data_IF_284799484605
#
_entry.id   IF_284799484605
#
_cell.length_a   1.000
_cell.length_b   1.000
_cell.length_c   1.000
_cell.angle_alpha   90.00
_cell.angle_beta   90.00
_cell.angle_gamma   90.00
#
_symmetry.space_group_name_H-M   'P 1'
#
loop_
_entity.id
_entity.type
_entity.pdbx_description
1 polymer ?
#
# COMPACT_ATOMS: atom_id res chain seq x y z
N UNK A 1 -12.69 -4.20 -4.93
CA UNK A 1 -13.10 -5.57 -5.95
C UNK A 1 -13.49 -5.20 -7.39
N UNK A 2 -12.73 -5.76 -7.77
CA UNK A 2 -12.47 -5.60 -9.73
C UNK A 2 -13.76 -6.56 -9.92
N UNK A 3 -14.92 -5.31 -10.73
CA UNK A 3 -16.48 -6.60 -11.13
C UNK A 3 -15.62 -6.18 -12.44
N UNK A 4 -15.36 -7.45 -13.00
CA UNK A 4 -15.08 -7.73 -14.02
C UNK A 4 -16.12 -7.24 -15.71
N UNK A 5 -15.87 -6.29 -15.94
CA UNK A 5 -17.31 -5.79 -17.12
C UNK A 5 -17.01 -7.05 -18.09
N UNK A 6 -17.79 -7.53 -18.64
CA UNK A 6 -17.80 -9.07 -19.70
C UNK A 6 -17.11 -8.59 -21.03
N UNK A 7 -17.09 -6.93 -20.92
CA UNK A 7 -16.69 -6.64 -22.33
C UNK A 7 -14.90 -6.08 -22.52
N UNK A 8 -13.97 -6.63 -21.04
CA UNK A 8 -12.68 -6.62 -20.83
C UNK A 8 -12.00 -6.51 -21.94
N UNK A 9 -10.85 -6.83 -22.60
CA UNK A 9 -9.92 -6.92 -23.19
C UNK A 9 -9.16 -7.69 -22.42
N UNK A 10 -8.57 -8.98 -22.99
CA UNK A 10 -7.27 -9.69 -22.07
C UNK A 10 -6.16 -8.64 -21.58
N UNK A 11 -5.40 -7.40 -21.82
CA UNK A 11 -4.94 -6.34 -22.06
C UNK A 11 -5.45 -5.68 -20.44
N UNK A 12 -6.42 -5.53 -21.01
CA UNK A 12 -6.81 -4.35 -19.70
C UNK A 12 -6.72 -5.02 -18.41
N UNK A 13 -7.52 -6.40 -18.31
CA UNK A 13 -7.44 -7.57 -17.38
C UNK A 13 -6.06 -7.24 -17.02
N UNK A 14 -5.14 -8.02 -17.52
CA UNK A 14 -3.56 -7.68 -17.31
C UNK A 14 -3.31 -6.79 -16.45
N UNK A 15 -3.64 -5.63 -17.22
CA UNK A 15 -3.21 -4.34 -16.53
C UNK A 15 -3.94 -4.01 -14.80
N UNK A 16 -5.06 -4.56 -14.73
CA UNK A 16 -5.80 -4.62 -13.72
C UNK A 16 -5.22 -5.28 -12.71
N UNK A 17 -5.28 -6.38 -12.77
CA UNK A 17 -4.53 -7.36 -11.85
C UNK A 17 -2.91 -7.08 -11.58
N UNK A 18 -2.13 -6.23 -12.31
CA UNK A 18 -0.56 -6.01 -12.03
C UNK A 18 -0.68 -4.46 -11.55
N UNK A 19 -1.89 -3.75 -11.44
CA UNK A 19 -2.07 -2.47 -10.84
C UNK A 19 -2.49 -3.23 -9.13
N UNK A 20 -3.30 -4.02 -8.96
CA UNK A 20 -3.37 -4.35 -7.51
C UNK A 20 -2.23 -5.01 -7.01
N UNK A 21 -2.09 -6.04 -7.81
CA UNK A 21 -0.41 -6.70 -7.00
C UNK A 21 0.75 -5.52 -6.51
N UNK A 22 0.50 -4.22 -7.56
CA UNK A 22 1.76 -3.26 -6.94
C UNK A 22 1.22 -2.50 -5.68
N UNK A 23 -0.37 -2.41 -5.54
CA UNK A 23 -0.84 -1.86 -4.19
C UNK A 23 -0.66 -2.38 -2.94
N UNK A 24 -0.79 -4.05 -3.63
CA UNK A 24 -0.36 -4.88 -2.25
C UNK A 24 1.13 -4.86 -1.96
N UNK A 25 1.97 -5.35 -2.52
CA UNK A 25 3.35 -4.81 -2.14
C UNK A 25 3.63 -3.47 -1.37
N UNK A 26 3.51 -2.67 -1.98
CA UNK A 26 3.01 -1.40 -1.43
C UNK A 26 2.58 -1.32 -0.35
N UNK A 27 1.60 -1.99 0.22
CA UNK A 27 0.61 -2.02 1.70
C UNK A 27 2.19 -2.94 2.37
N UNK A 28 2.01 -4.09 1.89
CA UNK A 28 3.31 -4.75 2.61
C UNK A 28 4.25 -4.34 2.70
N UNK A 29 4.77 -3.40 2.27
CA UNK A 29 6.49 -2.86 2.26
C UNK A 29 6.11 -1.66 3.74
N UNK A 30 4.71 -1.30 3.29
CA UNK A 30 4.90 0.39 4.48
C UNK A 30 4.11 -0.62 5.60
N UNK A 31 3.75 -1.82 5.77
CA UNK A 31 3.50 -2.75 7.44
C UNK A 31 4.29 -3.07 7.65
N UNK A 32 5.50 -3.85 7.27
CA UNK A 32 7.28 -4.03 7.00
C UNK A 32 7.73 -2.89 7.88
N UNK A 33 7.64 -1.92 7.32
CA UNK A 33 8.33 -0.56 7.56
C UNK A 33 7.90 -0.38 9.05
N UNK A 34 6.84 -0.27 9.21
CA UNK A 34 5.37 0.10 10.59
C UNK A 34 6.32 -0.87 11.91
N UNK A 35 6.34 -2.42 11.18
CA UNK A 35 6.01 -3.07 12.16
C UNK A 35 7.98 -3.48 12.69
N UNK A 36 8.75 -2.96 12.11
CA UNK A 36 10.13 -2.77 12.28
C UNK A 36 9.92 -1.66 13.64
N UNK A 37 9.48 -0.32 13.15
CA UNK A 37 9.60 0.50 14.37
C UNK A 37 8.52 0.74 15.21
N UNK A 38 8.33 -0.30 15.72
CA UNK A 38 6.65 -0.52 16.62
C UNK A 38 7.60 -0.71 18.26
N UNK A 39 7.16 0.59 18.88
CA UNK A 39 7.36 -0.38 20.17
C UNK A 39 6.41 -0.79 20.80
N UNK A 40 6.74 -1.96 21.27
CA UNK A 40 5.70 -2.78 21.58
C UNK A 40 5.08 -2.43 23.22
N UNK A 41 6.03 -1.50 23.94
CA UNK A 41 5.15 -0.99 25.18
C UNK A 41 4.44 0.13 24.96
N UNK A 42 4.51 0.39 24.14
CA UNK A 42 3.51 1.94 23.92
C UNK A 42 2.17 1.84 23.12
N UNK A 43 2.13 0.61 21.98
CA UNK A 43 1.79 0.72 20.90
C UNK A 43 1.72 2.08 19.83
N UNK A 44 3.32 2.36 20.03
CA UNK A 44 3.11 3.42 18.87
C UNK A 44 4.43 3.03 17.95
N UNK A 45 4.24 3.64 16.84
CA UNK A 45 5.44 3.48 15.76
C UNK A 45 6.51 4.81 16.20
N UNK A 46 7.80 4.35 15.84
CA UNK A 46 8.97 5.32 16.27
C UNK A 46 9.53 5.78 14.93
N UNK A 47 8.84 6.52 14.18
CA UNK A 47 9.11 7.04 12.83
C UNK A 47 10.20 8.26 12.93
N UNK A 48 11.69 8.25 12.34
CA UNK A 48 12.48 9.42 11.88
C UNK A 48 11.90 10.39 11.58
N UNK A 49 11.62 11.53 11.93
CA UNK A 49 11.12 12.96 11.76
C UNK A 49 11.42 13.00 9.80
N UNK A 50 12.63 12.73 9.43
CA UNK A 50 12.60 12.57 8.15
C UNK A 50 11.47 11.84 7.35
N UNK A 51 11.32 10.40 7.65
CA UNK A 51 10.68 9.81 7.28
C UNK A 51 9.24 10.00 7.41
N UNK A 52 8.24 11.18 8.09
CA UNK A 52 7.49 11.24 8.68
C UNK A 52 6.47 11.26 7.12
N UNK A 53 7.02 12.23 6.21
CA UNK A 53 6.17 12.82 5.15
C UNK A 53 6.14 11.88 4.21
N UNK A 54 7.26 10.94 3.75
CA UNK A 54 7.65 9.93 3.11
C UNK A 54 6.26 9.02 3.56
N UNK A 55 6.27 8.64 4.53
CA UNK A 55 4.87 7.60 5.03
C UNK A 55 3.32 8.06 4.61
N UNK A 56 3.44 9.09 6.02
CA UNK A 56 2.05 9.50 5.20
C UNK A 56 1.90 9.62 3.77
N UNK A 57 2.59 10.37 3.04
CA UNK A 57 2.40 10.41 1.61
C UNK A 57 1.90 8.94 0.74
N UNK A 58 2.58 7.59 1.33
CA UNK A 58 2.29 6.60 0.82
C UNK A 58 1.07 5.57 1.20
N UNK A 59 0.71 5.93 2.98
CA UNK A 59 -0.08 5.51 2.98
C UNK A 59 -1.59 6.57 2.48
N UNK A 60 -1.13 7.87 2.54
CA UNK A 60 -2.52 8.85 1.89
C UNK A 60 -3.05 7.91 0.41
N UNK A 61 -1.47 7.88 -0.53
CA UNK A 61 -1.51 6.82 -1.78
C UNK A 61 -2.63 5.82 -1.70
N UNK A 62 -2.55 5.12 -1.13
CA UNK A 62 -3.06 3.30 -1.03
C UNK A 62 -4.51 3.69 -0.42
N UNK A 63 -4.33 4.63 0.50
CA UNK A 63 -5.95 4.72 0.75
C UNK A 63 -6.83 5.71 -0.37
N UNK A 64 -6.22 6.59 -1.60
CA UNK A 64 -6.89 7.34 -2.35
C UNK A 64 -7.37 6.01 -3.53
N UNK A 65 -6.43 4.85 -3.73
CA UNK A 65 -6.03 4.09 -4.95
C UNK A 65 -7.27 2.77 -4.88
#
# INVERSE_FOLDING_TARGET
MITPNLNTSLAELKSLIHQENLKEESVEVLLSNLLALNDEQTEAFSIPFHDVIVTIQTAIKLLKS
#
